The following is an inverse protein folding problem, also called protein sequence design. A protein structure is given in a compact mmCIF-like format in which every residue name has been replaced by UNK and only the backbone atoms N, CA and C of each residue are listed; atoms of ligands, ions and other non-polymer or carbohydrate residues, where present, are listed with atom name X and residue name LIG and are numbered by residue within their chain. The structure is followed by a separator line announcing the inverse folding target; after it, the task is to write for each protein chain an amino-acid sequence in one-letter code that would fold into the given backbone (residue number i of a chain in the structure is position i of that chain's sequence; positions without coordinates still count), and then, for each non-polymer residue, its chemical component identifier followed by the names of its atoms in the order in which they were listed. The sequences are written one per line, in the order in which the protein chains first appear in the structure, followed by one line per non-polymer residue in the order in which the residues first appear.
data_IF_225703104699
#
_entry.id   IF_225703104699
#
_cell.length_a   1.000
_cell.length_b   1.000
_cell.length_c   1.000
_cell.angle_alpha   90.00
_cell.angle_beta   90.00
_cell.angle_gamma   90.00
#
_symmetry.space_group_name_H-M   'P 1'
#
loop_
_entity.id
_entity.type
_entity.pdbx_description
1 polymer ?
#
# COMPACT_ATOMS: atom_id res chain seq x y z
N UNK A 1 8.00 -4.05 -18.64
CA UNK A 1 7.21 -3.47 -17.29
C UNK A 1 8.06 -3.20 -16.07
N UNK A 2 8.17 -1.80 -16.14
CA UNK A 2 9.11 -1.54 -14.62
C UNK A 2 8.96 -1.14 -13.33
N UNK A 3 9.28 -1.79 -12.56
CA UNK A 3 9.04 -1.72 -11.32
C UNK A 3 9.62 -0.35 -10.40
N UNK A 4 8.67 0.88 -10.43
CA UNK A 4 9.00 1.88 -10.00
C UNK A 4 7.63 2.37 -8.74
N UNK A 5 7.85 3.12 -8.20
CA UNK A 5 7.23 4.39 -7.32
C UNK A 5 6.57 5.13 -8.58
N UNK A 6 4.96 5.64 -7.79
CA UNK A 6 4.52 6.76 -8.32
C UNK A 6 4.40 7.99 -7.00
N UNK A 7 4.29 8.78 -7.37
CA UNK A 7 4.58 10.50 -6.76
C UNK A 7 2.53 10.42 -6.02
N UNK A 8 2.40 11.54 -5.06
CA UNK A 8 1.38 11.39 -4.83
C UNK A 8 0.84 12.65 -4.76
N UNK A 9 1.09 13.08 -6.10
CA UNK A 9 0.39 14.18 -6.79
C UNK A 9 1.42 14.92 -7.58
N UNK A 10 0.46 14.95 -8.89
CA UNK A 10 0.72 15.99 -10.13
C UNK A 10 -0.15 15.74 -11.33
N UNK A 11 -0.13 16.91 -12.20
CA UNK A 11 -1.28 16.80 -13.30
C UNK A 11 -0.57 16.10 -14.61
N UNK A 12 0.99 15.60 -13.49
CA UNK A 12 1.53 14.49 -14.86
C UNK A 12 2.23 13.86 -13.76
N UNK A 13 1.71 12.56 -14.22
CA UNK A 13 2.44 10.71 -13.13
C UNK A 13 3.53 10.90 -13.58
N UNK A 14 4.60 11.51 -12.26
CA UNK A 14 5.96 11.45 -12.30
C UNK A 14 6.36 9.93 -11.54
N UNK A 15 6.90 8.88 -12.04
CA UNK A 15 7.30 8.14 -11.65
C UNK A 15 8.98 8.05 -11.10
N UNK A 16 9.20 7.14 -10.42
CA UNK A 16 10.49 6.82 -10.07
C UNK A 16 11.39 6.06 -10.74
N UNK A 17 13.01 5.98 -11.09
CA UNK A 17 13.24 4.92 -11.72
C UNK A 17 13.03 3.80 -11.15
N UNK A 18 13.62 2.71 -12.13
CA UNK A 18 13.27 1.22 -11.44
C UNK A 18 13.75 0.70 -10.73
N UNK A 19 13.16 0.41 -9.35
CA UNK A 19 13.73 -0.31 -8.08
C UNK A 19 15.08 -1.63 -8.69
N UNK A 20 15.26 -2.12 -9.67
CA UNK A 20 16.06 -3.10 -10.31
C UNK A 20 17.19 -2.09 -10.83
N UNK A 21 16.89 -0.68 -11.27
CA UNK A 21 18.36 -0.32 -11.57
C UNK A 21 19.07 1.07 -10.11
N UNK A 22 18.08 1.22 -9.06
CA UNK A 22 18.32 2.40 -8.30
C UNK A 22 18.68 1.74 -7.18
N UNK A 23 17.67 0.68 -6.96
CA UNK A 23 17.42 -0.29 -5.14
C UNK A 23 16.06 0.85 -4.95
N UNK A 24 15.33 0.44 -3.99
CA UNK A 24 14.63 0.77 -2.84
C UNK A 24 14.62 1.79 -2.64
N UNK A 25 15.58 2.27 -1.59
CA UNK A 25 15.73 3.42 -1.00
C UNK A 25 15.50 4.91 -1.81
N UNK A 26 16.64 4.66 -2.71
CA UNK A 26 16.83 6.03 -4.21
C UNK A 26 15.36 6.05 -4.81
N UNK A 27 15.02 4.88 -5.22
CA UNK A 27 13.37 5.09 -5.72
C UNK A 27 12.62 5.45 -5.05
N UNK A 28 12.48 5.69 -3.34
CA UNK A 28 11.19 5.64 -2.59
C UNK A 28 11.79 7.77 -2.56
N UNK A 29 12.96 8.10 -2.15
CA UNK A 29 13.42 9.50 -2.34
C UNK A 29 13.32 10.25 -3.39
N UNK A 30 12.94 9.64 -4.88
CA UNK A 30 12.76 10.20 -5.93
C UNK A 30 10.94 11.00 -6.16
N UNK A 31 10.05 9.63 -5.29
CA UNK A 31 8.85 10.54 -5.29
C UNK A 31 8.39 10.78 -3.57
N UNK A 32 9.12 11.53 -3.14
CA UNK A 32 9.10 12.07 -1.64
C UNK A 32 8.60 11.32 -0.61
N UNK A 33 8.65 9.85 -0.63
CA UNK A 33 7.91 9.45 0.79
C UNK A 33 7.92 9.83 1.42
N UNK A 34 6.89 9.57 2.50
CA UNK A 34 6.49 9.98 3.12
C UNK A 34 5.37 9.28 4.20
N UNK A 35 6.44 8.49 4.94
CA UNK A 35 5.62 7.26 6.18
C UNK A 35 4.98 7.91 7.08
N UNK A 36 4.63 9.41 7.50
CA UNK A 36 3.46 9.68 8.36
C UNK A 36 2.58 10.18 7.51
N UNK A 37 2.76 11.13 7.11
CA UNK A 37 1.56 11.13 5.77
C UNK A 37 0.94 10.37 5.53
N UNK A 38 1.14 8.93 5.19
CA UNK A 38 1.12 7.70 4.79
C UNK A 38 0.13 7.06 5.66
N UNK A 39 0.68 7.21 7.22
CA UNK A 39 -0.05 6.79 8.34
C UNK A 39 -1.26 7.97 8.58
N UNK A 40 -1.48 8.80 8.77
CA UNK A 40 -2.39 9.90 8.47
C UNK A 40 -3.46 9.87 8.02
N UNK A 41 -3.27 9.60 6.56
CA UNK A 41 -3.96 9.39 5.57
C UNK A 41 -5.42 7.96 5.96
N UNK A 42 -4.58 7.15 6.64
CA UNK A 42 -5.38 6.25 7.13
C UNK A 42 -4.54 5.25 5.98
N UNK A 43 -3.45 5.13 5.61
CA UNK A 43 -2.84 4.11 4.51
C UNK A 43 -2.37 2.81 5.35
N UNK A 44 -2.33 2.73 6.56
CA UNK A 44 -2.16 1.26 6.87
C UNK A 44 -3.23 1.07 7.31
N UNK A 45 -3.76 -0.64 6.72
CA UNK A 45 -4.55 -1.74 7.23
C UNK A 45 -3.72 -2.72 7.38
N UNK A 46 -4.21 -3.60 8.83
CA UNK A 46 -3.82 -4.45 9.36
C UNK A 46 -4.73 -5.38 8.68
N UNK A 47 -4.34 -6.18 7.68
CA UNK A 47 -4.53 -7.50 7.21
C UNK A 47 -4.27 -8.86 7.93
N UNK A 48 -3.70 -8.26 8.82
CA UNK A 48 -3.32 -9.99 10.10
C UNK A 48 -4.81 -10.16 10.99
N UNK A 49 -5.48 -9.02 11.51
CA UNK A 49 -6.49 -8.90 11.94
C UNK A 49 -7.68 -10.01 11.74
N UNK A 50 -7.68 -10.76 10.59
CA UNK A 50 -8.18 -11.69 10.25
C UNK A 50 -7.78 -13.20 10.32
N UNK A 51 -5.79 -13.05 10.34
CA UNK A 51 -5.77 -14.87 10.35
C UNK A 51 -5.19 -15.24 11.72
N UNK A 52 -5.62 -14.60 12.67
CA UNK A 52 -5.35 -14.65 13.98
C UNK A 52 -6.82 -14.78 14.66
N UNK A 53 -7.94 -14.28 14.57
CA UNK A 53 -9.25 -14.61 14.66
C UNK A 53 -9.95 -15.97 14.54
N UNK A 54 -9.37 -16.63 13.59
CA UNK A 54 -10.25 -17.49 12.21
C UNK A 54 -8.62 -18.91 12.07
N UNK A 55 -7.95 -19.54 13.74
CA UNK A 55 -7.31 -20.39 13.28
C UNK A 55 -8.29 -22.06 12.81
N UNK A 56 -9.61 -21.49 12.75
CA UNK A 56 -10.61 -22.58 12.59
C UNK A 56 -11.55 -22.36 12.36
N UNK A 57 -11.76 -21.29 11.01
CA UNK A 57 -13.22 -20.75 10.03
C UNK A 57 -12.53 -20.96 8.54
N UNK A 58 -12.73 -21.76 7.99
CA UNK A 58 -12.74 -21.72 6.52
C UNK A 58 -14.66 -21.49 6.33
N UNK A 59 -15.11 -19.72 6.05
CA UNK A 59 -16.24 -19.68 5.44
C UNK A 59 -17.39 -19.61 6.78
N UNK A 60 -17.62 -18.71 7.24
CA UNK A 60 -19.27 -18.73 7.51
C UNK A 60 -19.13 -17.08 8.59
N UNK A 61 -19.65 -16.19 7.74
CA UNK A 61 -20.37 -15.26 8.33
C UNK A 61 -20.39 -13.98 7.41
N UNK A 62 -20.96 -14.10 6.50
CA UNK A 62 -21.88 -12.87 5.23
C UNK A 62 -21.76 -11.47 6.37
N UNK A 63 -21.02 -10.48 6.35
CA UNK A 63 -21.42 -9.53 7.31
C UNK A 63 -22.22 -8.28 6.40
N UNK A 64 -23.71 -8.32 6.63
CA UNK A 64 -24.17 -7.61 6.05
C UNK A 64 -24.26 -5.93 6.08
N UNK A 65 -23.08 -5.53 6.41
CA UNK A 65 -22.34 -4.36 6.50
C UNK A 65 -21.67 -4.46 5.72
N UNK A 66 -20.96 -4.50 4.61
CA UNK A 66 -20.55 -4.62 3.75
C UNK A 66 -21.09 -4.93 2.20
N UNK A 67 -22.56 -4.17 1.77
CA UNK A 67 -22.71 -3.53 0.85
C UNK A 67 -22.39 -2.34 0.29
N UNK A 68 -21.83 -2.35 -0.65
CA UNK A 68 -21.13 -1.00 -1.13
C UNK A 68 -22.11 -0.44 -1.96
#
# INVERSE_FOLDING_TARGET
MSLCFLDKSGEKETQSHSVLEVGVQEALDEVKWDEVAFKQRGGLYDWAKDATANADACGGGMNEDLVW
#
